data_IF_080510508789
#
_entry.id   IF_080510508789
#
_cell.length_a   1.000
_cell.length_b   1.000
_cell.length_c   1.000
_cell.angle_alpha   90.00
_cell.angle_beta   90.00
_cell.angle_gamma   90.00
#
_symmetry.space_group_name_H-M   'P 1'
#
loop_
_entity.id
_entity.type
_entity.pdbx_description
1 polymer ?
#
# COMPACT_ATOMS: atom_id res chain seq x y z
N UNK A 1 -28.37 -6.24 -1.25
CA UNK A 1 -29.60 -5.61 0.42
C UNK A 1 -29.44 -4.48 0.14
N UNK A 2 -30.30 -3.97 1.60
CA UNK A 2 -30.68 -2.78 2.17
C UNK A 2 -29.58 -2.87 2.76
N UNK A 3 -28.40 -2.24 2.76
CA UNK A 3 -26.97 -1.50 3.03
C UNK A 3 -27.15 -0.89 4.04
N UNK A 4 -27.86 -0.34 4.68
CA UNK A 4 -28.56 0.86 5.36
C UNK A 4 -27.55 1.11 6.79
N UNK A 5 -26.59 0.06 7.25
CA UNK A 5 -25.74 0.72 8.28
C UNK A 5 -24.60 -0.15 8.46
N UNK A 6 -24.62 -1.63 8.31
CA UNK A 6 -23.46 -2.43 8.13
C UNK A 6 -22.57 -2.47 6.97
N UNK A 7 -21.88 -1.86 6.93
CA UNK A 7 -20.65 -2.07 5.64
C UNK A 7 -19.94 -2.29 5.90
N UNK A 8 -19.05 -2.85 7.42
CA UNK A 8 -18.12 -4.21 7.56
C UNK A 8 -18.58 -5.54 7.12
N UNK A 9 -20.06 -5.82 6.93
CA UNK A 9 -20.51 -6.85 6.76
C UNK A 9 -20.78 -7.30 5.24
N UNK A 10 -21.38 -5.57 4.81
CA UNK A 10 -21.27 -5.69 3.13
C UNK A 10 -19.75 -6.10 2.90
N UNK A 11 -18.85 -5.61 3.20
CA UNK A 11 -17.33 -5.53 2.54
C UNK A 11 -17.02 -7.15 2.86
N UNK A 12 -17.25 -7.82 4.18
CA UNK A 12 -17.08 -9.05 4.27
C UNK A 12 -17.92 -10.03 3.06
N UNK A 13 -18.99 -9.35 2.53
CA UNK A 13 -19.73 -10.46 1.98
C UNK A 13 -19.78 -10.15 0.16
N UNK A 14 -19.43 -8.83 -0.13
CA UNK A 14 -19.28 -8.32 -1.54
C UNK A 14 -17.37 -8.65 -2.04
N UNK A 15 -16.71 -8.45 -1.41
CA UNK A 15 -15.13 -8.45 -1.29
C UNK A 15 -14.92 -9.82 -2.50
N UNK A 16 -14.22 -9.55 -3.19
CA UNK A 16 -13.72 -10.61 -4.08
C UNK A 16 -12.09 -11.08 -4.28
N UNK A 17 -11.85 -11.69 -4.80
CA UNK A 17 -10.26 -12.27 -4.75
C UNK A 17 -9.23 -11.33 -5.16
N UNK A 18 -8.03 -10.78 -4.72
CA UNK A 18 -7.70 -9.64 -4.94
C UNK A 18 -8.00 -8.68 -4.35
N UNK A 19 -9.33 -8.41 -4.09
CA UNK A 19 -9.40 -6.76 -3.66
C UNK A 19 -8.68 -6.60 -2.19
N UNK A 20 -8.66 -4.86 -2.17
CA UNK A 20 -8.14 -4.04 -1.11
C UNK A 20 -9.36 -3.77 -0.69
N UNK A 21 -9.64 -3.71 1.04
CA UNK A 21 -10.07 -2.88 1.53
C UNK A 21 -9.90 -1.50 2.02
N UNK A 22 -10.78 0.02 1.19
CA UNK A 22 -10.24 1.31 1.78
C UNK A 22 -11.36 1.51 1.97
N UNK A 23 -11.26 2.03 3.61
CA UNK A 23 -12.37 2.58 4.51
C UNK A 23 -11.59 4.41 4.27
N UNK A 24 -12.57 5.52 4.27
CA UNK A 24 -12.70 6.57 4.99
C UNK A 24 -13.57 6.52 6.25
N UNK A 25 -12.95 6.71 7.08
CA UNK A 25 -13.68 7.66 8.18
C UNK A 25 -13.12 8.59 9.10
N UNK A 26 -12.62 9.69 7.91
CA UNK A 26 -12.28 11.01 8.73
C UNK A 26 -10.81 11.10 9.26
N UNK A 27 -10.14 9.98 9.37
CA UNK A 27 -8.77 9.63 9.90
C UNK A 27 -9.28 9.26 11.77
N UNK A 28 -10.33 8.92 12.54
CA UNK A 28 -10.65 9.17 13.98
C UNK A 28 -10.55 7.72 14.08
N UNK A 29 -9.65 8.08 15.20
CA UNK A 29 -9.09 6.60 15.90
C UNK A 29 -10.69 6.39 16.67
N UNK A 30 -11.09 7.51 17.91
CA UNK A 30 -11.64 7.69 18.67
C UNK A 30 -13.04 7.34 17.77
N UNK A 31 -14.32 6.13 18.09
CA UNK A 31 -15.64 6.57 17.28
C UNK A 31 -15.13 5.54 15.44
N UNK A 32 -14.09 6.46 15.09
CA UNK A 32 -13.50 5.86 13.53
C UNK A 32 -13.40 4.33 13.82
N UNK A 33 -14.36 3.10 14.70
CA UNK A 33 -13.71 2.33 13.70
C UNK A 33 -14.86 1.16 12.85
N UNK A 34 -14.27 0.78 12.09
CA UNK A 34 -14.75 0.08 10.78
C UNK A 34 -15.39 -1.28 11.35
N UNK A 35 -14.01 -2.15 11.48
CA UNK A 35 -14.52 -3.84 12.09
C UNK A 35 -13.29 -3.84 13.48
N UNK A 36 -13.38 -5.43 13.75
CA UNK A 36 -12.93 -6.41 14.36
C UNK A 36 -12.63 -7.57 13.68
N UNK A 37 -12.08 -8.35 14.43
CA UNK A 37 -11.48 -9.95 13.68
C UNK A 37 -12.48 -10.58 12.87
N UNK A 38 -13.66 -10.62 13.63
CA UNK A 38 -14.74 -11.58 12.61
C UNK A 38 -15.44 -10.74 11.36
N UNK A 39 -15.25 -9.64 11.22
CA UNK A 39 -15.56 -9.14 9.74
C UNK A 39 -14.08 -8.50 8.85
N UNK A 40 -12.68 -8.43 9.27
CA UNK A 40 -11.87 -8.85 8.97
C UNK A 40 -11.53 -10.50 8.40
N UNK A 41 -12.14 -11.63 9.22
CA UNK A 41 -12.04 -12.76 8.49
C UNK A 41 -12.73 -13.23 7.48
N UNK A 42 -14.03 -12.43 7.86
CA UNK A 42 -15.30 -12.46 6.60
C UNK A 42 -14.50 -12.19 4.95
N UNK A 43 -13.90 -10.71 5.18
CA UNK A 43 -13.44 -10.23 3.70
C UNK A 43 -12.38 -10.92 3.47
N UNK A 44 -11.47 -11.51 4.12
CA UNK A 44 -9.99 -12.68 3.88
C UNK A 44 -10.87 -14.29 3.12
N UNK A 45 -11.63 -14.66 3.83
CA UNK A 45 -12.41 -15.68 3.45
C UNK A 45 -13.20 -15.25 1.73
N UNK A 46 -13.62 -14.25 1.61
CA UNK A 46 -14.14 -13.88 0.26
C UNK A 46 -13.09 -13.69 -0.94
N UNK A 47 -12.15 -13.41 -0.12
CA UNK A 47 -10.77 -13.09 -1.07
C UNK A 47 -10.48 -11.91 -1.32
N UNK A 48 -10.69 -10.75 -0.16
CA UNK A 48 -9.84 -9.46 -0.11
C UNK A 48 -8.09 -10.22 0.36
N UNK A 49 -7.59 -8.97 0.34
CA UNK A 49 -5.92 -9.29 0.57
C UNK A 49 -5.48 -8.36 1.30
N UNK A 50 -6.51 -7.38 2.32
CA UNK A 50 -6.17 -6.79 3.17
C UNK A 50 -6.99 -5.37 3.67
N UNK A 51 -6.80 -4.60 4.29
CA UNK A 51 -7.26 -3.41 4.40
C UNK A 51 -6.60 -2.11 4.68
N UNK A 52 -7.04 -0.65 4.25
CA UNK A 52 -6.70 0.29 4.57
C UNK A 52 -7.53 1.41 5.44
N UNK A 53 -7.65 1.38 6.47
CA UNK A 53 -8.58 2.53 7.46
C UNK A 53 -8.05 3.59 7.35
N UNK A 54 -8.23 4.68 6.82
CA UNK A 54 -8.46 5.92 6.80
C UNK A 54 -9.30 6.23 8.33
N UNK A 55 -9.02 5.78 9.51
CA UNK A 55 -9.81 5.42 10.74
C UNK A 55 -9.20 4.54 11.67
N UNK A 56 -9.64 3.92 12.71
CA UNK A 56 -9.37 2.63 13.39
C UNK A 56 -9.82 1.37 13.44
N UNK A 57 -9.22 0.73 14.08
CA UNK A 57 -10.11 -0.69 13.72
C UNK A 57 -9.60 -1.18 15.63
N UNK A 58 -10.53 -2.77 15.17
CA UNK A 58 -10.37 -3.29 16.95
C UNK A 58 -9.98 -4.95 16.76
N UNK A 59 -10.25 -5.27 18.06
CA UNK A 59 -9.52 -6.87 18.24
C UNK A 59 -7.93 -6.84 17.64
N UNK A 60 -6.74 -6.01 18.17
CA UNK A 60 -5.70 -6.23 17.42
C UNK A 60 -5.03 -7.19 17.41
N UNK A 61 -4.65 -8.14 18.72
CA UNK A 61 -4.53 -9.09 18.85
C UNK A 61 -4.55 -9.98 17.89
N UNK A 62 -5.53 -10.38 17.74
CA UNK A 62 -5.84 -11.06 16.76
C UNK A 62 -5.63 -10.82 15.61
N UNK A 63 -5.70 -9.91 14.82
CA UNK A 63 -5.60 -8.85 13.63
C UNK A 63 -4.15 -9.16 13.38
N UNK A 64 -2.56 -9.18 14.60
CA UNK A 64 -1.78 -8.70 14.25
C UNK A 64 -1.02 -10.76 14.19
N UNK A 65 -2.16 -11.50 14.71
CA UNK A 65 -1.60 -12.93 14.58
C UNK A 65 -2.33 -13.06 12.89
N UNK A 66 -3.27 -12.74 12.12
CA UNK A 66 -4.12 -12.80 11.44
C UNK A 66 -2.56 -12.88 10.08
N UNK A 67 -2.28 -13.99 9.60
CA UNK A 67 -2.14 -14.47 8.49
C UNK A 67 -2.82 -14.35 6.65
N UNK A 68 -1.78 -13.31 6.04
CA UNK A 68 -2.19 -13.09 4.68
C UNK A 68 -3.56 -11.83 4.16
N UNK A 69 -3.71 -11.21 5.81
CA UNK A 69 -4.69 -10.34 5.74
C UNK A 69 -4.03 -8.94 6.32
N UNK A 70 -3.27 -8.09 6.57
CA UNK A 70 -2.72 -6.90 6.49
C UNK A 70 -3.94 -5.81 6.56
N UNK A 71 -3.45 -5.20 7.77
CA UNK A 71 -4.52 -4.37 8.59
C UNK A 71 -4.20 -2.67 8.29
N UNK A 72 -3.86 -1.65 7.94
CA UNK A 72 -3.52 -0.39 8.10
C UNK A 72 -4.42 0.42 8.52
N UNK A 73 -4.19 0.98 9.78
CA UNK A 73 -5.25 1.94 10.82
C UNK A 73 -4.14 2.94 11.26
N UNK A 74 -5.56 4.13 10.98
CA UNK A 74 -4.73 5.43 12.06
C UNK A 74 -4.45 4.96 13.61
N UNK A 75 -5.24 4.35 13.84
CA UNK A 75 -5.06 3.47 15.35
C UNK A 75 -6.20 2.33 15.86
N UNK A 76 -5.77 2.26 16.94
CA UNK A 76 -7.03 1.68 17.50
C UNK A 76 -7.44 1.70 18.72
N UNK A 77 -8.87 0.98 18.59
CA UNK A 77 -9.82 1.78 19.53
C UNK A 77 -10.61 0.40 20.07
N UNK A 78 -10.88 0.25 21.41
CA UNK A 78 -11.94 -1.02 21.82
C UNK A 78 -13.54 -0.41 21.48
N UNK A 79 -14.37 0.61 20.79
CA UNK A 79 -15.39 0.66 20.71
C UNK A 79 -15.86 -0.19 19.69
N UNK A 80 -17.16 -0.49 19.56
CA UNK A 80 -18.03 -1.40 18.63
C UNK A 80 -17.89 -0.22 17.37
N UNK A 81 -18.04 -0.77 16.00
CA UNK A 81 -18.51 -0.34 14.65
C UNK A 81 -19.83 0.21 15.17
N UNK A 82 -19.49 1.86 14.94
CA UNK A 82 -20.59 2.51 15.30
C UNK A 82 -20.85 3.67 13.65
N UNK A 83 -19.99 3.80 12.80
CA UNK A 83 -20.23 4.42 11.83
C UNK A 83 -21.50 3.79 10.97
N UNK A 84 -21.90 5.01 10.46
CA UNK A 84 -22.91 4.74 9.37
C UNK A 84 -22.30 5.14 7.99
N UNK A 85 -21.97 4.26 7.30
CA UNK A 85 -21.25 4.69 6.34
C UNK A 85 -22.19 5.04 4.80
N UNK A 86 -21.95 6.31 4.32
CA UNK A 86 -22.20 7.16 3.64
C UNK A 86 -22.41 7.00 1.95
N UNK A 87 -21.25 6.52 1.41
CA UNK A 87 -21.30 5.81 0.01
C UNK A 87 -20.43 4.91 0.35
N UNK A 88 -20.81 3.60 -1.22
CA UNK A 88 -19.65 3.01 -1.51
C UNK A 88 -19.36 2.70 -3.14
N UNK A 89 -18.14 2.27 -3.32
CA UNK A 89 -17.31 2.45 -3.97
C UNK A 89 -17.74 3.48 -5.36
N UNK A 90 -17.17 4.72 -4.43
CA UNK A 90 -16.96 6.03 -5.00
C UNK A 90 -15.61 6.15 -4.52
N UNK A 91 -15.09 7.45 -5.15
CA UNK A 91 -13.80 8.35 -4.94
C UNK A 91 -13.84 8.69 -3.17
N UNK A 92 -13.12 8.13 -2.81
CA UNK A 92 -12.23 9.04 -0.96
C UNK A 92 -11.44 9.01 -1.00
N UNK A 93 -10.60 10.22 0.27
CA UNK A 93 -9.33 10.87 0.44
C UNK A 93 -9.14 9.95 1.60
N UNK A 94 -7.80 9.32 0.99
CA UNK A 94 -6.91 8.15 2.54
C UNK A 94 -5.77 9.66 2.24
N UNK A 95 -5.75 10.02 3.78
CA UNK A 95 -5.10 11.17 3.83
C UNK A 95 -4.95 12.63 3.45
N UNK A 96 -3.80 12.48 1.63
CA UNK A 96 -3.80 13.79 0.72
C UNK A 96 -4.06 12.77 -0.32
N UNK A 97 -4.23 11.63 -0.33
CA UNK A 97 -4.63 11.47 -1.71
C UNK A 97 -6.07 10.87 -2.45
N UNK A 98 -6.48 11.05 -3.40
CA UNK A 98 -7.81 10.64 -3.95
C UNK A 98 -7.50 9.20 -4.19
N UNK A 99 -8.58 8.22 -3.72
CA UNK A 99 -8.66 7.31 -4.05
C UNK A 99 -9.99 6.65 -4.39
N UNK A 100 -9.46 6.02 -5.86
CA UNK A 100 -10.73 5.64 -6.82
C UNK A 100 -10.83 3.90 -6.70
N UNK A 101 -12.34 3.23 -6.65
CA UNK A 101 -12.63 1.78 -6.99
C UNK A 101 -11.92 1.43 -8.03
N UNK A 102 -10.50 0.31 -7.88
CA UNK A 102 -9.97 -0.44 -8.99
C UNK A 102 -8.65 0.52 -8.85
N UNK A 103 -8.05 1.39 -8.02
CA UNK A 103 -6.84 1.65 -7.99
C UNK A 103 -5.80 0.77 -7.23
N UNK A 104 -4.93 0.30 -7.96
CA UNK A 104 -3.86 -0.80 -7.14
C UNK A 104 -3.01 -0.23 -6.13
N UNK A 105 -3.25 -0.46 -4.84
CA UNK A 105 -2.53 -0.83 -3.07
C UNK A 105 -1.26 -1.26 -3.18
N UNK A 106 -0.65 -0.48 -2.87
CA UNK A 106 0.64 -0.58 -2.62
C UNK A 106 1.34 -0.53 -0.80
N UNK A 107 0.80 -1.31 0.27
CA UNK A 107 0.89 -0.92 1.57
C UNK A 107 2.70 -1.84 2.12
N UNK A 108 3.23 -0.76 2.65
CA UNK A 108 4.49 -1.34 3.62
C UNK A 108 3.88 -0.71 5.12
N UNK A 109 5.11 -1.25 6.32
CA UNK A 109 5.37 -0.30 7.19
C UNK A 109 5.48 1.03 7.16
N UNK A 110 6.37 1.03 5.77
CA UNK A 110 6.69 2.93 5.40
C UNK A 110 5.54 3.96 5.23
N UNK A 111 4.86 3.51 3.94
CA UNK A 111 3.57 4.22 3.54
C UNK A 111 2.58 2.93 2.63
N UNK A 112 1.94 3.53 2.56
CA UNK A 112 0.57 3.48 1.73
C UNK A 112 0.33 4.35 0.62
N UNK A 113 0.61 3.82 -0.56
CA UNK A 113 0.63 3.78 -2.09
C UNK A 113 -0.81 3.72 -2.60
N UNK A 114 -1.55 4.50 -3.91
CA UNK A 114 -2.58 4.07 -4.64
C UNK A 114 -2.23 4.59 -5.93
N UNK A 115 -2.40 3.58 -6.80
CA UNK A 115 -1.91 4.02 -8.60
C UNK A 115 -3.26 3.63 -9.74
N UNK A 116 -3.30 4.70 -10.06
CA UNK A 116 -4.42 4.41 -11.58
C UNK A 116 -4.38 2.76 -12.00
N UNK A 117 -4.44 2.02 -12.14
CA UNK A 117 -4.05 0.85 -13.12
C UNK A 117 -3.27 1.29 -14.27
N UNK A 118 -3.89 1.85 -14.85
CA UNK A 118 -3.11 2.48 -16.17
C UNK A 118 -1.31 3.15 -16.04
N UNK A 119 -1.11 2.98 -14.45
CA UNK A 119 0.07 3.64 -14.96
C UNK A 119 1.04 2.45 -14.03
N UNK A 120 0.46 1.66 -13.57
CA UNK A 120 1.08 0.45 -12.71
C UNK A 120 2.53 0.25 -13.40
N UNK A 121 2.76 -0.47 -15.02
CA UNK A 121 3.32 -1.24 -15.35
C UNK A 121 3.95 0.09 -15.47
N UNK A 122 4.15 1.40 -15.93
CA UNK A 122 5.14 2.41 -15.63
C UNK A 122 5.81 2.82 -14.90
N UNK A 123 5.55 2.47 -13.31
CA UNK A 123 5.66 2.93 -12.01
C UNK A 123 6.68 1.46 -11.85
N UNK A 124 6.27 0.32 -12.15
CA UNK A 124 7.15 -0.50 -11.76
C UNK A 124 8.33 -0.51 -12.77
N UNK A 125 8.38 -0.31 -13.89
CA UNK A 125 9.61 0.06 -14.74
C UNK A 125 10.54 0.82 -14.39
N UNK A 126 9.86 2.05 -13.49
CA UNK A 126 10.80 3.28 -13.56
C UNK A 126 11.44 2.99 -11.91
N UNK A 127 10.68 2.37 -11.14
CA UNK A 127 10.95 1.79 -9.77
C UNK A 127 12.53 0.36 -10.07
N UNK A 128 12.07 -0.45 -10.91
CA UNK A 128 13.34 -1.58 -11.21
C UNK A 128 14.47 -0.61 -11.90
N UNK A 129 14.61 0.17 -12.61
CA UNK A 129 15.25 0.95 -13.05
C UNK A 129 16.37 1.87 -12.29
N UNK A 130 15.50 2.52 -11.42
CA UNK A 130 15.88 3.24 -10.00
C UNK A 130 16.56 2.35 -9.05
N UNK A 131 15.89 1.06 -8.39
CA UNK A 131 16.53 -0.11 -8.10
C UNK A 131 17.82 -0.42 -8.54
N UNK A 132 17.84 -0.62 -9.77
CA UNK A 132 18.99 -0.97 -10.38
C UNK A 132 20.56 0.40 -10.06
N UNK A 133 20.02 1.13 -10.45
CA UNK A 133 20.81 2.92 -10.39
C UNK A 133 21.57 2.41 -8.93
N UNK A 134 20.56 2.56 -7.58
CA UNK A 134 20.78 2.71 -6.17
C UNK A 134 21.77 1.25 -5.86
N UNK A 135 21.45 0.26 -6.82
CA UNK A 135 22.45 -0.66 -6.09
C UNK A 135 23.81 -0.35 -6.63
N UNK A 136 23.99 -0.14 -7.93
CA UNK A 136 25.49 0.25 -8.35
C UNK A 136 26.03 1.30 -7.51
N UNK A 137 24.94 2.61 -7.27
CA UNK A 137 25.68 3.19 -5.85
C UNK A 137 25.77 2.90 -4.53
N UNK A 138 25.69 2.09 -4.14
CA UNK A 138 25.72 1.20 -2.75
C UNK A 138 26.98 0.48 -3.14
N UNK A 139 26.85 -0.04 -4.41
CA UNK A 139 28.77 -0.87 -4.57
C UNK A 139 30.14 0.43 -4.41
N UNK A 140 29.31 1.29 -5.26
CA UNK A 140 30.47 2.35 -5.31
C UNK A 140 31.03 3.26 -4.06
N UNK A 141 29.50 2.85 -3.16
CA UNK A 141 30.00 3.18 -1.73
C UNK A 141 30.94 2.10 -0.30
N UNK A 142 30.70 1.25 -0.94
CA UNK A 142 31.01 -0.08 -0.18
C UNK A 142 32.46 -0.29 -0.33
N UNK A 143 33.14 -0.02 -1.98
CA UNK A 143 34.27 -0.03 -2.76
C UNK A 143 34.91 1.16 -1.89
N UNK A 144 34.60 2.07 -1.36
CA UNK A 144 35.63 2.92 -0.49
C UNK A 144 36.58 3.40 -1.60
N UNK A 145 36.72 3.62 -2.87
CA UNK A 145 37.18 4.36 -3.87
C UNK A 145 36.94 5.48 -4.01
N UNK A 146 35.95 5.81 -3.90
CA UNK A 146 35.13 7.22 -4.11
C UNK A 146 34.53 7.82 -2.71
N UNK A 147 34.85 9.03 -3.01
CA UNK A 147 33.98 10.07 -1.73
C UNK A 147 32.38 9.86 -2.29
N UNK A 148 32.02 10.01 -0.73
CA UNK A 148 30.20 9.92 -1.05
C UNK A 148 29.43 10.93 -1.67
N UNK A 149 30.20 11.95 -2.04
CA UNK A 149 29.45 12.95 -2.65
C UNK A 149 29.93 13.24 -4.22
N UNK A 150 30.82 12.17 -4.78
CA UNK A 150 31.16 11.58 -6.29
C UNK A 150 30.15 11.10 -6.48
N UNK A 151 29.10 10.02 -5.65
CA UNK A 151 28.57 9.14 -5.86
C UNK A 151 26.98 9.15 -5.43
N UNK A 152 26.78 10.41 -4.83
CA UNK A 152 25.32 10.76 -4.58
C UNK A 152 25.27 12.83 -4.72
N UNK A 153 24.95 12.47 -5.83
CA UNK A 153 24.45 12.46 -6.90
C UNK A 153 25.66 11.88 -8.00
N UNK A 154 24.99 10.86 -8.91
CA UNK A 154 26.62 10.33 -9.44
C UNK A 154 26.97 11.33 -10.12
N UNK A 155 28.32 11.37 -9.97
CA UNK A 155 29.52 12.12 -11.30
C UNK A 155 29.29 12.09 -12.69
N UNK A 156 29.29 13.05 -13.52
CA UNK A 156 29.11 12.41 -14.83
C UNK A 156 29.97 11.35 -15.49
N UNK A 157 30.72 11.17 -15.21
CA UNK A 157 31.96 10.19 -15.68
C UNK A 157 31.43 8.47 -15.47
N UNK A 158 30.93 8.40 -13.67
CA UNK A 158 30.33 7.51 -13.26
C UNK A 158 29.08 7.01 -14.08
N UNK A 159 28.04 7.87 -13.73
CA UNK A 159 27.00 7.86 -14.55
C UNK A 159 27.03 7.52 -16.07
N UNK A 160 28.09 7.70 -17.10
CA UNK A 160 28.69 7.12 -18.29
C UNK A 160 28.91 5.76 -17.73
N UNK A 161 29.31 5.38 -17.37
CA UNK A 161 29.76 4.13 -16.63
C UNK A 161 28.89 2.78 -16.17
N UNK A 162 27.79 3.28 -15.56
CA UNK A 162 26.70 2.58 -15.46
C UNK A 162 25.97 3.01 -16.67
N UNK A 163 25.66 3.66 -17.79
CA UNK A 163 24.68 3.34 -18.79
C UNK A 163 25.32 2.50 -19.75
N UNK A 164 26.46 2.71 -19.53
CA UNK A 164 27.33 1.63 -20.79
C UNK A 164 26.95 0.21 -20.14
N UNK A 165 27.42 0.05 -18.96
CA UNK A 165 27.06 -1.59 -18.46
C UNK A 165 26.09 -1.77 -18.45
N UNK A 166 24.55 -1.17 -18.25
CA UNK A 166 23.38 -1.43 -18.44
C UNK A 166 23.48 -1.69 -20.26
N UNK A 167 23.91 -0.97 -21.05
CA UNK A 167 23.44 -1.38 -22.19
C UNK A 167 24.19 -2.55 -22.63
N UNK A 168 25.53 -2.88 -22.34
CA UNK A 168 25.94 -4.24 -22.56
C UNK A 168 25.34 -5.67 -22.15
N UNK A 169 24.37 -5.13 -20.88
CA UNK A 169 23.36 -5.72 -20.34
C UNK A 169 22.33 -6.37 -20.84
N UNK A 170 21.91 -5.62 -21.89
CA UNK A 170 20.57 -5.86 -22.72
C UNK A 170 20.98 -6.59 -23.68
N UNK A 171 22.06 -5.81 -24.07
CA UNK A 171 22.53 -6.76 -25.56
C UNK A 171 22.79 -8.21 -25.33
N UNK A 172 23.12 -8.51 -24.37
CA UNK A 172 23.84 -10.00 -24.01
C UNK A 172 22.07 -11.13 -23.52
N UNK A 173 20.42 -10.67 -23.57
CA UNK A 173 19.58 -10.89 -23.31
C UNK A 173 18.86 -11.43 -24.39
#
# INVERSE_FOLDING_TARGET
>A
GGWTSKWHSRAAEESRPGDVLVVDLGGQVEGGVFFGDISALGAQVSGARGAILYGSTRDLDELKEREGFPVFAMGFHPSGATQIGVDWNTPIRVGSATVLPGDVVLATDEAVLFFPPEIVDDVIRKCKAHAEEEEYKRQLVLSKKYRFRDVYPLRPDLKKEYEQMVAEQNENK
#
